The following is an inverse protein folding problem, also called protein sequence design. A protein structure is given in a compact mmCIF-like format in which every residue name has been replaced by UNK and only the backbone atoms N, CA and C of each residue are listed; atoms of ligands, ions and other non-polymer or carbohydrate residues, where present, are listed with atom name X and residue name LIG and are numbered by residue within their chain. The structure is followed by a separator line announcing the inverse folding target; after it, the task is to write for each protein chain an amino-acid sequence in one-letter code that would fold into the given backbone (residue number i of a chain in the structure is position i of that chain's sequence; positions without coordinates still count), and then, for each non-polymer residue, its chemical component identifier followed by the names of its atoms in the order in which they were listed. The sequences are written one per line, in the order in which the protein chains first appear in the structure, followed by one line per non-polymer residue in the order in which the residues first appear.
data_IF_717688412090
#
_entry.id   IF_717688412090
#
_cell.length_a   1.000
_cell.length_b   1.000
_cell.length_c   1.000
_cell.angle_alpha   90.00
_cell.angle_beta   90.00
_cell.angle_gamma   90.00
#
_symmetry.space_group_name_H-M   'P 1'
#
loop_
_entity.id
_entity.type
_entity.pdbx_description
1 polymer ?
#
# COMPACT_ATOMS: atom_id res chain seq x y z
N UNK A 1 44.31 -17.22 -32.21
CA UNK A 1 43.37 -17.52 -31.13
C UNK A 1 42.07 -16.29 -30.86
N UNK A 2 41.11 -16.56 -31.14
CA UNK A 2 40.14 -15.55 -31.14
C UNK A 2 38.90 -15.83 -29.81
N UNK A 3 38.20 -14.90 -29.22
CA UNK A 3 37.90 -14.77 -28.28
C UNK A 3 36.51 -15.38 -28.59
N UNK A 4 35.79 -15.58 -27.98
CA UNK A 4 34.34 -16.39 -27.95
C UNK A 4 33.50 -15.49 -27.16
N UNK A 5 32.58 -14.58 -27.37
CA UNK A 5 31.88 -13.77 -26.85
C UNK A 5 30.78 -14.80 -25.59
N UNK A 6 30.94 -14.10 -24.46
CA UNK A 6 29.80 -14.49 -23.61
C UNK A 6 28.10 -14.08 -23.90
N UNK A 7 27.62 -15.47 -23.51
CA UNK A 7 25.96 -15.07 -24.28
C UNK A 7 25.56 -14.44 -22.77
N UNK A 8 25.04 -13.57 -22.53
CA UNK A 8 24.50 -12.91 -21.72
C UNK A 8 23.03 -13.27 -21.57
N UNK A 9 22.03 -14.74 -20.90
CA UNK A 9 21.12 -15.17 -20.56
C UNK A 9 20.58 -14.36 -19.11
N UNK A 10 19.88 -12.75 -19.58
CA UNK A 10 19.13 -12.45 -18.45
C UNK A 10 17.66 -12.23 -18.80
N UNK A 11 17.13 -13.61 -17.87
CA UNK A 11 15.68 -14.08 -17.74
C UNK A 11 14.39 -12.78 -18.82
N UNK A 12 13.96 -13.35 -19.32
CA UNK A 12 12.85 -12.50 -20.23
C UNK A 12 11.72 -12.83 -19.25
N UNK A 13 11.82 -13.18 -17.60
CA UNK A 13 10.19 -12.71 -17.46
C UNK A 13 9.81 -11.09 -17.09
N UNK A 14 9.11 -10.80 -18.25
CA UNK A 14 8.14 -9.77 -17.89
C UNK A 14 7.10 -10.06 -17.59
N UNK A 15 6.37 -8.73 -16.62
CA UNK A 15 5.42 -8.45 -15.77
C UNK A 15 4.10 -8.80 -16.37
N UNK A 16 3.72 -10.35 -15.76
CA UNK A 16 2.29 -10.85 -16.21
C UNK A 16 1.25 -9.42 -15.90
N UNK A 17 0.70 -9.08 -17.25
CA UNK A 17 -0.29 -7.74 -16.99
C UNK A 17 -1.41 -8.40 -17.06
N UNK A 18 -2.17 -8.72 -15.88
CA UNK A 18 -3.42 -9.52 -15.93
C UNK A 18 -4.36 -8.71 -16.99
N UNK A 19 -4.52 -9.60 -17.85
CA UNK A 19 -6.16 -8.95 -18.83
C UNK A 19 -7.63 -8.56 -17.97
N UNK A 20 -7.23 -7.56 -17.84
CA UNK A 20 -8.62 -6.65 -17.41
C UNK A 20 -9.64 -6.51 -18.00
N UNK A 21 -11.37 -6.90 -17.83
CA UNK A 21 -12.05 -6.89 -18.75
C UNK A 21 -12.20 -5.42 -19.63
N UNK A 22 -13.12 -5.42 -20.60
CA UNK A 22 -12.91 -3.90 -21.60
C UNK A 22 -13.85 -3.19 -20.89
N UNK A 23 -14.83 -3.43 -20.00
CA UNK A 23 -15.73 -2.75 -18.95
C UNK A 23 -14.94 -1.67 -17.86
N UNK A 24 -13.44 -2.89 -17.14
CA UNK A 24 -12.94 -2.26 -16.24
C UNK A 24 -11.80 -1.58 -16.21
N UNK A 25 -11.28 -2.02 -17.72
CA UNK A 25 -10.31 -1.16 -18.27
C UNK A 25 -10.89 0.61 -18.77
N UNK A 26 -11.97 0.46 -19.07
CA UNK A 26 -12.82 1.71 -19.36
C UNK A 26 -13.09 2.27 -17.90
N UNK A 27 -13.91 1.86 -16.72
CA UNK A 27 -14.02 2.96 -15.84
C UNK A 27 -12.42 3.20 -15.18
N UNK A 28 -11.39 2.68 -15.56
CA UNK A 28 -10.43 2.59 -15.19
C UNK A 28 -9.79 3.72 -15.68
N UNK A 29 -9.62 3.55 -16.96
CA UNK A 29 -9.43 4.82 -17.91
C UNK A 29 -10.10 5.98 -17.94
N UNK A 30 -11.55 6.00 -17.72
CA UNK A 30 -12.22 7.10 -17.15
C UNK A 30 -11.95 8.05 -15.93
N UNK A 31 -11.81 6.47 -14.88
CA UNK A 31 -10.61 7.54 -13.56
C UNK A 31 -9.43 8.01 -13.48
N UNK A 32 -8.69 7.32 -14.54
CA UNK A 32 -7.64 7.52 -14.68
C UNK A 32 -7.30 8.63 -15.53
N UNK A 33 -7.72 8.93 -15.93
CA UNK A 33 -8.01 10.08 -17.29
C UNK A 33 -8.61 11.18 -16.92
N UNK A 34 -9.57 11.51 -16.03
CA UNK A 34 -9.65 12.23 -14.90
C UNK A 34 -8.83 12.53 -13.62
N UNK A 35 -7.73 11.77 -13.72
CA UNK A 35 -6.79 12.28 -12.97
C UNK A 35 -5.64 12.97 -13.86
N UNK A 36 -5.77 12.61 -14.73
CA UNK A 36 -4.83 12.74 -15.85
C UNK A 36 -4.20 14.61 -15.49
N UNK A 37 -3.29 14.84 -15.58
CA UNK A 37 -2.95 16.18 -14.98
C UNK A 37 -3.68 17.50 -16.82
N UNK A 38 -4.25 18.21 -15.63
CA UNK A 38 -5.20 19.26 -16.73
C UNK A 38 -3.94 20.26 -17.36
N UNK A 39 -2.53 20.83 -16.60
CA UNK A 39 -1.38 20.54 -17.16
C UNK A 39 -0.64 20.38 -18.76
N UNK A 40 -1.05 18.92 -18.25
CA UNK A 40 -0.36 18.30 -20.30
C UNK A 40 -1.65 18.70 -21.01
N UNK A 41 -3.01 19.01 -20.84
CA UNK A 41 -4.44 19.16 -21.68
C UNK A 41 -4.10 20.25 -22.35
N UNK A 42 -3.77 21.41 -21.30
CA UNK A 42 -3.28 22.83 -21.38
C UNK A 42 -2.48 23.26 -22.53
N UNK A 43 -1.01 22.42 -22.44
CA UNK A 43 -0.11 22.50 -23.36
C UNK A 43 -0.35 22.01 -24.21
N UNK A 44 -1.31 20.76 -24.51
CA UNK A 44 -1.83 20.33 -25.99
C UNK A 44 -2.78 20.85 -26.58
N UNK A 45 -3.44 22.32 -25.86
CA UNK A 45 -4.38 23.00 -26.41
C UNK A 45 -3.64 24.42 -26.62
N UNK A 46 -2.79 24.55 -25.83
CA UNK A 46 -2.05 25.59 -26.38
C UNK A 46 -1.34 25.51 -27.95
N UNK A 47 -0.60 24.29 -27.88
CA UNK A 47 0.13 23.77 -29.23
C UNK A 47 -0.79 23.37 -30.31
N UNK A 48 -1.93 23.41 -30.56
CA UNK A 48 -2.82 22.80 -31.47
C UNK A 48 -3.64 24.75 -31.44
N UNK A 49 -3.18 25.63 -30.55
CA UNK A 49 -3.77 27.16 -31.15
C UNK A 49 -2.55 27.59 -31.64
N UNK A 50 -1.19 27.34 -30.95
CA UNK A 50 0.29 28.02 -32.12
C UNK A 50 -0.19 27.05 -33.26
N UNK A 51 -0.19 26.08 -33.54
CA UNK A 51 -0.13 25.26 -34.65
C UNK A 51 -1.45 25.86 -35.70
N UNK A 52 -2.67 26.61 -35.03
CA UNK A 52 -3.42 27.17 -35.83
C UNK A 52 -3.59 28.39 -36.18
N UNK A 53 -2.45 28.91 -35.55
CA UNK A 53 -2.29 30.80 -35.80
C UNK A 53 -3.31 31.75 -35.29
N UNK A 54 -3.85 30.97 -33.98
CA UNK A 54 -4.44 32.00 -32.97
C UNK A 54 -3.57 32.79 -32.06
N UNK A 55 -3.70 33.90 -32.06
CA UNK A 55 -3.21 34.85 -31.14
C UNK A 55 -3.60 34.64 -29.76
N UNK A 56 -2.83 34.33 -28.88
CA UNK A 56 -3.17 33.64 -27.50
C UNK A 56 -2.77 34.64 -26.55
N UNK A 57 -2.54 36.23 -27.07
CA UNK A 57 -1.38 36.83 -25.59
C UNK A 57 -2.90 37.45 -24.58
N UNK A 58 -3.76 37.90 -25.31
CA UNK A 58 -4.96 38.52 -24.65
C UNK A 58 -5.61 37.98 -24.10
N UNK A 59 -6.25 36.49 -23.57
CA UNK A 59 -7.48 36.11 -23.21
C UNK A 59 -7.54 35.51 -21.79
N UNK A 60 -6.24 35.10 -21.21
CA UNK A 60 -6.56 34.07 -19.79
C UNK A 60 -5.19 34.79 -18.42
N UNK A 61 -4.18 35.75 -18.73
CA UNK A 61 -3.02 35.43 -18.02
C UNK A 61 -3.74 36.11 -16.55
N UNK A 62 -4.37 36.86 -15.91
CA UNK A 62 -4.84 37.45 -14.80
C UNK A 62 -5.74 36.58 -14.28
N UNK A 63 -6.87 35.53 -14.76
CA UNK A 63 -8.15 34.80 -14.68
C UNK A 63 -7.04 33.63 -14.19
N UNK A 64 -6.48 33.28 -14.92
CA UNK A 64 -5.31 31.86 -14.62
C UNK A 64 -4.64 31.85 -13.86
N UNK A 65 -4.04 33.29 -13.32
CA UNK A 65 -3.11 33.44 -11.81
C UNK A 65 -4.12 33.33 -10.49
N UNK A 66 -5.26 33.53 -10.64
CA UNK A 66 -6.55 33.51 -9.57
C UNK A 66 -6.57 32.04 -8.81
N UNK A 67 -6.60 31.27 -10.38
CA UNK A 67 -7.27 29.91 -9.83
C UNK A 67 -5.98 29.27 -9.69
N UNK A 68 -4.93 29.47 -10.01
CA UNK A 68 -3.50 28.92 -9.53
C UNK A 68 -3.51 29.26 -8.11
N UNK A 69 -3.36 30.20 -7.96
CA UNK A 69 -3.25 30.34 -6.38
C UNK A 69 -4.11 29.79 -4.89
N UNK A 70 -5.36 30.14 -5.98
CA UNK A 70 -6.82 29.51 -4.83
C UNK A 70 -6.60 27.96 -4.75
N UNK A 71 -6.14 27.55 -5.85
CA UNK A 71 -5.43 25.77 -6.04
C UNK A 71 -4.55 25.77 -5.17
N UNK A 72 -3.49 26.52 -4.71
CA UNK A 72 -2.17 26.62 -4.36
C UNK A 72 -3.10 26.26 -2.48
N UNK A 73 -3.67 27.60 -2.77
CA UNK A 73 -4.07 27.55 -0.90
C UNK A 73 -4.90 26.88 -0.57
N UNK A 74 -5.94 26.23 -1.11
CA UNK A 74 -7.27 25.01 -1.00
C UNK A 74 -6.40 23.69 -0.61
N UNK A 75 -5.33 23.52 -1.55
CA UNK A 75 -3.97 22.55 -1.28
C UNK A 75 -3.48 22.39 0.16
N UNK A 76 -2.90 23.68 0.22
CA UNK A 76 -2.44 23.74 1.63
C UNK A 76 -3.09 23.70 3.15
N UNK A 77 -4.14 24.36 2.60
CA UNK A 77 -5.28 23.80 3.69
C UNK A 77 -5.23 22.69 3.99
N UNK A 78 -5.90 22.13 2.95
CA UNK A 78 -6.32 20.45 2.80
C UNK A 78 -5.41 19.95 3.46
N UNK A 79 -4.27 19.84 3.21
CA UNK A 79 -2.65 19.39 3.81
C UNK A 79 -2.69 19.35 5.57
N UNK A 80 -2.87 20.88 5.99
CA UNK A 80 -2.64 21.45 7.26
C UNK A 80 -3.75 20.46 8.04
N UNK A 81 -5.41 20.57 7.51
CA UNK A 81 -6.54 19.23 7.68
C UNK A 81 -5.73 18.35 8.13
N UNK A 82 -5.26 17.63 7.17
CA UNK A 82 -5.31 16.27 6.91
C UNK A 82 -3.84 15.90 8.07
N UNK A 83 -3.02 16.35 8.22
CA UNK A 83 -1.99 16.83 9.83
C UNK A 83 -2.45 16.64 11.11
N UNK A 84 -3.47 17.53 11.16
CA UNK A 84 -4.48 17.51 12.49
C UNK A 84 -5.39 16.59 12.43
N UNK A 85 -5.91 16.08 11.73
CA UNK A 85 -7.44 15.40 11.49
C UNK A 85 -7.43 14.41 12.98
N UNK A 86 -6.74 13.33 13.09
CA UNK A 86 -6.89 12.35 14.02
C UNK A 86 -6.85 13.27 15.81
N UNK A 87 -6.40 14.86 15.68
CA UNK A 87 -6.11 15.61 16.51
C UNK A 87 -7.32 16.55 17.31
N UNK A 88 -7.98 17.05 16.14
CA UNK A 88 -9.37 17.58 16.19
C UNK A 88 -10.49 17.21 16.16
N UNK A 89 -11.24 17.45 17.15
CA UNK A 89 -12.90 16.94 17.23
C UNK A 89 -13.37 16.85 15.84
N UNK A 90 -14.15 15.67 15.35
CA UNK A 90 -14.89 15.49 13.74
C UNK A 90 -16.01 16.45 13.95
N UNK A 91 -16.57 17.51 14.68
CA UNK A 91 -17.23 18.63 13.88
C UNK A 91 -16.31 19.72 13.30
N UNK A 92 -15.10 19.68 14.33
CA UNK A 92 -14.39 21.10 14.20
C UNK A 92 -13.69 20.34 12.53
N UNK A 93 -13.24 19.03 12.39
CA UNK A 93 -12.65 18.74 11.16
C UNK A 93 -13.57 18.64 9.86
N UNK A 94 -15.16 18.30 9.88
CA UNK A 94 -16.03 18.59 9.06
C UNK A 94 -16.44 20.13 8.91
N UNK A 95 -16.67 21.14 9.78
CA UNK A 95 -16.59 22.09 9.60
C UNK A 95 -15.51 23.33 8.93
N UNK A 96 -13.95 22.57 8.66
CA UNK A 96 -12.96 23.07 8.56
C UNK A 96 -12.89 22.57 6.51
N UNK A 97 -13.64 21.38 6.38
CA UNK A 97 -13.63 20.94 5.30
C UNK A 97 -14.82 21.45 4.80
N UNK A 98 -15.92 21.87 4.91
CA UNK A 98 -17.09 22.52 4.66
C UNK A 98 -16.69 24.22 4.48
N UNK A 99 -15.51 24.56 4.91
CA UNK A 99 -15.20 25.86 4.41
C UNK A 99 -14.23 25.92 3.22
N UNK A 100 -14.04 24.93 2.98
CA UNK A 100 -12.90 24.99 1.83
C UNK A 100 -13.86 24.88 0.43
N UNK A 101 -13.71 25.93 -0.19
CA UNK A 101 -14.37 26.18 -1.64
C UNK A 101 -13.45 25.49 -2.88
N UNK A 102 -14.16 24.13 -3.04
CA UNK A 102 -13.27 23.05 -4.01
C UNK A 102 -14.24 22.34 -5.07
N UNK A 103 -15.51 22.92 -5.14
CA UNK A 103 -16.27 22.68 -6.57
C UNK A 103 -15.70 22.81 -7.96
N UNK A 104 -14.62 23.85 -7.58
CA UNK A 104 -14.21 24.25 -9.30
C UNK A 104 -12.87 23.29 -9.56
N UNK A 105 -12.26 22.34 -8.51
CA UNK A 105 -11.02 22.31 -8.20
C UNK A 105 -11.39 20.18 -7.89
N UNK A 106 -11.81 19.70 -9.05
CA UNK A 106 -11.83 18.20 -8.86
C UNK A 106 -11.35 17.12 -8.28
N UNK A 107 -9.44 17.64 -8.23
CA UNK A 107 -8.15 17.28 -7.56
C UNK A 107 -8.40 17.23 -6.52
N UNK A 108 -8.84 18.37 -5.57
CA UNK A 108 -8.87 18.41 -4.32
C UNK A 108 -10.33 17.95 -3.54
N UNK A 109 -11.26 18.12 -4.45
CA UNK A 109 -12.80 17.49 -4.29
C UNK A 109 -12.87 16.68 -3.89
N UNK A 110 -12.46 15.19 -4.11
CA UNK A 110 -12.04 13.69 -3.86
C UNK A 110 -12.00 13.33 -2.88
N UNK A 111 -10.55 14.52 -2.37
CA UNK A 111 -9.68 14.48 -1.16
C UNK A 111 -10.52 15.44 0.14
N UNK A 112 -11.41 16.30 -0.39
CA UNK A 112 -12.71 16.89 0.52
C UNK A 112 -13.50 15.69 0.73
N UNK A 113 -13.84 15.09 0.30
CA UNK A 113 -14.68 13.97 0.16
C UNK A 113 -14.94 12.85 0.88
N UNK A 114 -13.41 12.37 0.71
CA UNK A 114 -13.29 11.40 1.40
C UNK A 114 -12.62 11.67 2.86
N UNK A 115 -12.40 12.69 3.04
CA UNK A 115 -12.04 13.24 4.57
C UNK A 115 -13.36 13.79 5.22
N UNK A 116 -14.27 14.19 4.42
CA UNK A 116 -15.37 14.03 5.43
C UNK A 116 -16.33 12.69 5.65
N UNK A 117 -16.13 11.69 4.49
CA UNK A 117 -16.67 10.47 5.14
C UNK A 117 -15.82 9.83 6.32
N UNK A 118 -14.56 10.26 6.48
CA UNK A 118 -13.85 9.44 7.49
C UNK A 118 -14.42 10.18 8.70
N UNK A 119 -14.54 11.20 9.06
CA UNK A 119 -14.82 11.99 9.98
C UNK A 119 -16.57 11.23 10.63
N UNK A 120 -17.01 10.85 10.14
CA UNK A 120 -18.25 10.20 9.97
C UNK A 120 -17.94 8.75 10.66
N UNK A 121 -17.19 8.58 10.62
CA UNK A 121 -16.30 6.82 10.56
C UNK A 121 -14.83 7.28 11.58
N UNK A 122 -15.01 7.91 12.35
CA UNK A 122 -13.62 8.63 13.44
C UNK A 122 -14.25 7.13 14.61
N UNK A 123 -15.29 7.35 14.99
CA UNK A 123 -15.31 6.52 16.45
C UNK A 123 -14.98 4.75 15.38
N UNK A 124 -15.77 4.80 15.15
CA UNK A 124 -15.56 3.37 14.23
C UNK A 124 -13.27 2.91 14.00
N UNK A 125 -13.18 4.21 13.64
CA UNK A 125 -11.55 3.92 13.53
C UNK A 125 -10.79 3.90 14.79
N UNK A 126 -11.47 4.33 16.28
CA UNK A 126 -11.57 3.93 17.41
C UNK A 126 -11.49 2.90 17.53
N UNK A 127 -12.39 2.20 17.77
CA UNK A 127 -13.02 1.18 17.81
C UNK A 127 -11.99 -0.43 17.06
N UNK A 128 -12.13 -0.16 15.77
CA UNK A 128 -10.89 -1.01 15.13
C UNK A 128 -9.72 -0.55 15.54
N UNK A 129 -9.04 0.08 15.81
CA UNK A 129 -7.92 0.24 17.21
C UNK A 129 -7.73 -0.94 18.09
N UNK A 130 -8.91 -0.59 18.40
CA UNK A 130 -9.28 -1.73 19.50
C UNK A 130 -8.92 -3.28 19.24
N UNK A 131 -9.58 -3.41 18.51
CA UNK A 131 -9.77 -5.39 17.73
C UNK A 131 -8.00 -5.40 16.96
N UNK A 132 -7.55 -4.45 16.25
CA UNK A 132 -6.48 -4.49 15.60
C UNK A 132 -4.68 -4.90 16.71
N UNK A 133 -4.95 -4.37 18.03
CA UNK A 133 -3.94 -5.14 18.90
C UNK A 133 -2.79 -6.03 18.52
N UNK A 134 -3.27 -7.15 17.98
CA UNK A 134 -2.64 -7.93 17.19
C UNK A 134 -1.87 -7.86 15.26
N UNK A 135 -2.42 -6.87 14.76
CA UNK A 135 -2.03 -6.89 13.28
C UNK A 135 -2.04 -5.15 13.28
N UNK A 136 -0.90 -4.71 14.18
CA UNK A 136 -0.64 -3.34 13.97
C UNK A 136 -0.42 -3.13 12.69
N UNK A 137 0.32 -3.69 11.48
CA UNK A 137 0.71 -3.03 10.46
C UNK A 137 -0.46 -3.08 9.26
N UNK A 138 -1.76 -3.54 9.25
CA UNK A 138 -2.52 -3.44 8.20
C UNK A 138 -3.34 -1.68 8.64
N UNK A 139 -3.39 -2.08 10.32
CA UNK A 139 -4.31 -0.94 10.84
C UNK A 139 -3.77 0.56 10.49
N UNK A 140 -2.05 0.23 10.60
CA UNK A 140 -1.80 1.91 10.28
C UNK A 140 -1.07 2.11 8.83
N UNK A 141 -1.18 1.14 8.11
CA UNK A 141 -0.85 1.20 6.53
C UNK A 141 -2.26 1.88 6.10
N UNK A 142 -3.86 0.91 6.50
CA UNK A 142 -4.92 1.65 6.06
C UNK A 142 -5.39 3.37 6.74
N UNK A 143 -4.71 3.49 8.06
CA UNK A 143 -4.80 5.14 8.30
C UNK A 143 -3.90 5.71 7.80
N UNK A 144 -2.42 5.39 7.40
CA UNK A 144 -1.63 6.38 6.66
C UNK A 144 -2.32 6.80 5.58
N UNK A 145 -3.03 5.39 4.44
CA UNK A 145 -3.57 5.52 3.35
C UNK A 145 -4.33 6.30 3.30
N UNK A 146 -5.55 6.61 4.15
CA UNK A 146 -6.76 7.04 4.00
C UNK A 146 -6.47 8.61 3.91
N UNK A 147 -5.01 8.90 4.26
CA UNK A 147 -4.95 10.23 4.73
C UNK A 147 -3.73 10.87 3.42
N UNK A 148 -3.41 9.96 2.89
CA UNK A 148 -2.38 10.35 1.85
C UNK A 148 -3.09 10.94 0.08
N UNK A 149 -2.48 11.65 -0.03
CA UNK A 149 -3.05 12.01 -1.86
C UNK A 149 -3.35 10.68 -2.98
N UNK A 150 -4.25 10.71 -3.54
CA UNK A 150 -4.10 9.44 -4.06
C UNK A 150 -3.31 8.93 -5.44
N UNK A 151 -2.60 9.60 -5.36
CA UNK A 151 -1.07 9.62 -5.93
C UNK A 151 -0.11 9.25 -5.46
N UNK A 152 0.58 9.63 -3.71
CA UNK A 152 0.73 8.73 -2.76
C UNK A 152 0.58 7.48 -2.18
N UNK A 153 -1.27 7.10 -1.94
CA UNK A 153 -1.62 6.24 -1.58
C UNK A 153 -1.38 5.17 -2.59
N UNK A 154 -1.65 5.26 -3.74
CA UNK A 154 -1.06 3.98 -4.77
C UNK A 154 0.28 3.79 -4.37
N UNK A 155 1.05 4.34 -4.31
CA UNK A 155 2.35 3.33 -4.47
C UNK A 155 2.59 2.98 -2.65
N UNK A 156 1.96 3.14 -1.91
CA UNK A 156 1.36 2.45 -0.40
C UNK A 156 1.20 1.67 -0.50
N UNK A 157 0.13 1.67 -1.15
CA UNK A 157 -1.07 -0.29 -2.14
C UNK A 157 -0.24 -0.47 -2.20
N UNK A 158 0.39 -0.17 -3.39
CA UNK A 158 1.34 -1.54 -3.96
C UNK A 158 2.47 -2.02 -3.28
N UNK A 159 3.09 -1.05 -3.04
CA UNK A 159 4.24 -1.49 -1.80
C UNK A 159 3.70 -2.79 -0.52
N UNK A 160 2.67 -2.37 -0.14
CA UNK A 160 1.45 -3.49 1.12
C UNK A 160 1.47 -4.45 0.24
N UNK A 161 0.58 -4.53 -0.89
CA UNK A 161 0.28 -5.80 -1.68
C UNK A 161 1.51 -6.73 -2.15
N UNK A 162 2.74 -5.91 -2.40
CA UNK A 162 3.77 -6.56 -2.55
C UNK A 162 4.67 -7.29 -1.26
N UNK A 163 4.61 -6.61 -0.27
CA UNK A 163 4.86 -7.66 1.12
C UNK A 163 3.93 -8.54 1.83
N UNK A 164 2.71 -8.69 1.37
CA UNK A 164 1.98 -9.79 1.41
C UNK A 164 2.30 -11.03 0.75
N UNK A 165 2.38 -10.81 -0.52
CA UNK A 165 3.07 -11.83 -0.99
C UNK A 165 3.91 -13.12 -0.40
N UNK A 166 4.66 -11.96 0.21
CA UNK A 166 5.71 -13.06 1.06
C UNK A 166 5.81 -13.21 3.03
N UNK A 167 4.31 -12.49 3.45
CA UNK A 167 4.06 -12.59 4.87
C UNK A 167 3.46 -13.76 4.75
N UNK A 168 3.99 -14.63 5.78
CA UNK A 168 3.61 -15.61 6.83
C UNK A 168 2.30 -15.95 6.97
N UNK A 169 2.03 -14.53 7.77
CA UNK A 169 0.78 -14.27 8.22
C UNK A 169 -0.57 -13.55 7.52
N UNK A 170 -0.71 -14.18 5.98
CA UNK A 170 -1.48 -13.72 5.37
C UNK A 170 -2.94 -13.77 5.85
N UNK A 171 -3.10 -15.03 6.25
CA UNK A 171 -4.56 -15.58 6.82
C UNK A 171 -5.42 -14.58 7.94
N UNK A 172 -4.06 -13.84 8.91
CA UNK A 172 -4.60 -13.20 9.52
C UNK A 172 -4.79 -11.80 9.12
N UNK A 173 -4.32 -11.15 8.19
CA UNK A 173 -4.73 -9.99 7.52
C UNK A 173 -5.78 -10.15 6.74
N UNK A 174 -6.39 -11.55 6.34
CA UNK A 174 -7.59 -12.37 5.59
C UNK A 174 -8.80 -12.25 6.59
N UNK A 175 -8.60 -12.48 7.28
CA UNK A 175 -9.37 -12.56 8.72
C UNK A 175 -9.67 -10.94 9.04
N UNK A 176 -8.75 -10.09 9.15
CA UNK A 176 -9.03 -9.00 9.37
C UNK A 176 -9.83 -7.89 8.47
N UNK A 177 -9.30 -8.27 7.23
CA UNK A 177 -10.50 -7.92 6.28
C UNK A 177 -11.67 -8.00 5.74
N UNK A 178 -12.28 -9.14 6.61
CA UNK A 178 -13.23 -9.94 6.36
C UNK A 178 -13.98 -9.41 7.77
N UNK A 179 -13.47 -9.15 8.54
CA UNK A 179 -14.00 -8.54 9.74
C UNK A 179 -14.30 -7.17 9.39
N UNK A 180 -13.05 -6.28 8.72
CA UNK A 180 -13.76 -4.89 8.51
C UNK A 180 -14.99 -4.63 7.79
N UNK A 181 -15.32 -5.27 6.82
CA UNK A 181 -16.25 -5.82 5.98
C UNK A 181 -17.19 -5.89 6.47
N UNK A 182 -17.71 -6.78 7.49
CA UNK A 182 -18.85 -7.24 8.16
C UNK A 182 -19.07 -6.07 9.65
N UNK A 183 -18.14 -6.08 10.55
CA UNK A 183 -18.17 -5.02 11.23
C UNK A 183 -17.92 -3.50 11.01
N UNK A 184 -17.32 -3.03 10.09
CA UNK A 184 -17.61 -1.93 9.58
C UNK A 184 -17.16 -1.36 8.42
N UNK A 185 -18.47 -1.51 8.01
CA UNK A 185 -19.00 -1.93 6.35
C UNK A 185 -18.84 -0.27 5.46
N UNK A 186 -18.53 1.16 6.12
CA UNK A 186 -18.37 2.29 6.34
C UNK A 186 -16.76 2.54 6.00
N UNK A 187 -16.07 1.77 7.02
CA UNK A 187 -14.74 2.12 6.44
C UNK A 187 -14.08 1.66 5.50
N UNK A 188 -14.94 -0.16 5.20
CA UNK A 188 -14.11 -1.03 4.06
C UNK A 188 -14.63 -0.43 2.98
N UNK A 189 -15.93 0.45 2.47
CA UNK A 189 -16.11 1.16 1.43
C UNK A 189 -15.00 2.04 0.87
N UNK A 190 -14.26 2.66 1.65
CA UNK A 190 -13.56 3.76 1.56
C UNK A 190 -12.01 2.81 0.53
N UNK A 191 -12.07 1.76 0.93
CA UNK A 191 -11.04 1.64 0.29
C UNK A 191 -11.31 -0.36 -0.01
N UNK A 192 -12.74 -0.31 -0.77
CA UNK A 192 -13.30 -1.85 -1.05
C UNK A 192 -12.18 -2.32 -2.25
N UNK A 193 -11.80 -1.88 -2.83
CA UNK A 193 -11.45 -2.06 -4.46
C UNK A 193 -9.83 -2.96 -3.60
N UNK A 194 -8.81 -1.74 -2.94
CA UNK A 194 -7.78 -1.76 -2.21
C UNK A 194 -7.81 -4.04 -0.82
N UNK A 195 -8.70 -3.71 -0.32
CA UNK A 195 -9.16 -4.55 0.48
C UNK A 195 -9.56 -6.16 -0.31
N UNK A 196 -9.87 -5.69 -1.43
CA UNK A 196 -10.63 -6.53 -2.61
C UNK A 196 -9.35 -7.64 -3.15
N UNK A 197 -8.35 -6.82 -3.21
CA UNK A 197 -7.09 -7.20 -3.74
C UNK A 197 -6.16 -7.95 -2.91
N UNK A 198 -6.31 -7.32 -1.41
CA UNK A 198 -5.70 -8.14 -0.28
C UNK A 198 -6.06 -9.59 -0.43
N UNK A 199 -7.39 -9.57 -0.47
CA UNK A 199 -8.16 -10.92 -0.38
C UNK A 199 -8.00 -12.02 -1.45
N UNK A 200 -7.48 -11.66 -2.42
CA UNK A 200 -7.00 -12.16 -3.84
C UNK A 200 -5.64 -12.89 -3.49
N UNK A 201 -4.50 -11.89 -2.66
CA UNK A 201 -3.54 -12.46 -2.70
C UNK A 201 -3.72 -14.04 -1.77
N UNK A 202 -2.73 -14.75 -2.51
CA UNK A 202 -2.44 -16.21 -2.08
C UNK A 202 -0.94 -16.00 -1.35
N UNK A 203 -0.94 -16.53 -0.09
CA UNK A 203 0.86 -17.06 -0.15
C UNK A 203 1.42 -17.44 -0.25
N UNK A 204 2.30 -16.85 -1.30
CA UNK A 204 3.10 -17.86 -1.98
C UNK A 204 4.38 -18.04 -0.44
N UNK A 205 3.80 -19.62 -0.02
CA UNK A 205 5.02 -20.23 0.32
C UNK A 205 5.66 -20.16 -0.56
N UNK A 206 6.93 -19.86 0.05
CA UNK A 206 8.06 -20.14 -0.93
C UNK A 206 8.31 -21.56 -0.67
N UNK A 207 7.53 -22.26 -1.09
CA UNK A 207 8.21 -23.75 -1.47
C UNK A 207 9.77 -23.86 -2.21
N UNK A 208 10.23 -23.25 -0.62
CA UNK A 208 11.90 -23.44 -0.24
C UNK A 208 11.69 -24.90 -0.53
N UNK A 209 12.61 -25.84 -1.66
CA UNK A 209 12.46 -26.66 -1.72
C UNK A 209 12.78 -27.33 -0.22
N UNK A 210 12.24 -27.77 0.39
CA UNK A 210 12.47 -27.94 1.98
C UNK A 210 14.00 -29.30 1.40
N UNK A 211 15.06 -28.62 1.87
CA UNK A 211 16.18 -28.75 1.57
C UNK A 211 15.92 -28.78 3.63
N UNK A 212 15.31 -29.64 4.45
CA UNK A 212 15.30 -30.65 4.47
C UNK A 212 16.42 -31.75 3.95
N UNK A 213 17.41 -31.44 3.77
CA UNK A 213 18.57 -31.18 4.77
C UNK A 213 18.91 -30.35 5.46
N UNK A 214 17.79 -31.33 6.80
CA UNK A 214 18.57 -31.44 7.81
C UNK A 214 20.24 -31.59 7.43
N UNK A 215 21.07 -30.85 8.31
CA UNK A 215 22.30 -31.27 8.69
C UNK A 215 22.00 -32.22 9.04
N UNK A 216 22.01 -33.37 8.54
CA UNK A 216 22.54 -34.83 8.80
C UNK A 216 23.73 -34.73 8.46
N UNK A 217 24.85 -34.34 9.30
CA UNK A 217 25.72 -34.78 9.32
C UNK A 217 26.22 -36.28 8.60
N UNK A 218 25.84 -36.95 7.62
CA UNK A 218 25.82 -37.92 7.04
C UNK A 218 27.37 -38.30 7.03
N UNK A 219 28.36 -38.17 8.11
CA UNK A 219 29.25 -39.33 8.69
C UNK A 219 28.14 -40.70 8.67
N UNK A 220 28.70 -41.22 8.19
CA UNK A 220 27.36 -42.47 8.14
C UNK A 220 27.65 -43.77 9.50
N UNK A 221 27.32 -43.12 10.76
CA UNK A 221 27.39 -42.91 11.86
C UNK A 221 26.07 -43.51 12.40
N UNK A 222 26.13 -44.60 12.45
CA UNK A 222 25.03 -45.63 12.05
C UNK A 222 24.24 -44.68 14.09
N UNK A 223 22.74 -44.54 14.09
CA UNK A 223 22.05 -44.03 14.90
C UNK A 223 22.28 -44.29 16.15
N UNK A 224 22.65 -45.40 16.32
CA UNK A 224 22.80 -46.00 17.71
C UNK A 224 24.12 -45.52 19.04
N UNK A 225 24.98 -44.83 17.42
CA UNK A 225 26.24 -44.36 18.06
C UNK A 225 25.67 -43.03 18.96
N UNK A 226 24.81 -42.15 18.42
CA UNK A 226 24.62 -40.53 19.51
C UNK A 226 24.02 -41.29 20.39
N UNK A 227 23.33 -42.44 21.05
CA UNK A 227 22.66 -42.56 22.12
C UNK A 227 23.76 -43.21 23.05
N UNK A 228 24.88 -43.76 22.46
CA UNK A 228 26.21 -43.68 23.22
C UNK A 228 26.85 -43.23 23.82
N UNK A 229 27.19 -41.94 22.81
CA UNK A 229 27.69 -40.55 23.10
C UNK A 229 26.97 -39.72 23.72
N UNK A 230 26.14 -39.91 24.03
CA UNK A 230 25.09 -39.12 25.04
C UNK A 230 25.00 -39.75 26.14
N UNK A 231 24.88 -41.05 26.73
CA UNK A 231 25.19 -41.63 27.82
C UNK A 231 26.90 -41.40 28.70
N UNK A 232 27.90 -41.65 27.27
CA UNK A 232 28.79 -41.52 27.73
C UNK A 232 29.27 -40.04 28.52
N UNK A 233 28.87 -39.04 27.77
CA UNK A 233 28.99 -37.84 28.35
C UNK A 233 28.24 -37.21 29.69
N UNK A 234 27.09 -38.54 29.93
CA UNK A 234 26.46 -38.14 31.06
C UNK A 234 27.30 -38.75 32.58
N UNK A 235 27.71 -39.73 31.97
CA UNK A 235 28.57 -40.61 33.07
C UNK A 235 30.22 -40.08 33.04
N UNK A 236 30.63 -39.13 32.24
CA UNK A 236 31.63 -38.50 32.67
C UNK A 236 31.28 -37.28 33.42
N UNK A 237 30.21 -36.27 33.10
CA UNK A 237 29.60 -35.49 33.79
C UNK A 237 29.30 -35.70 35.55
N UNK A 238 28.59 -36.96 35.67
CA UNK A 238 28.34 -37.65 36.33
C UNK A 238 29.76 -38.11 37.72
N UNK A 239 30.79 -38.85 36.91
CA UNK A 239 32.30 -38.76 37.51
C UNK A 239 32.72 -37.44 37.84
N UNK A 240 32.66 -36.55 37.36
CA UNK A 240 33.44 -35.31 37.97
C UNK A 240 32.40 -34.55 38.94
N UNK A 241 31.17 -34.52 38.79
CA UNK A 241 30.28 -34.12 40.14
C UNK A 241 30.86 -34.84 41.26
N UNK A 242 31.00 -36.30 41.37
CA UNK A 242 31.28 -37.11 42.73
C UNK A 242 32.52 -37.02 42.55
N UNK A 243 33.88 -36.34 42.20
CA UNK A 243 35.20 -36.14 42.34
C UNK A 243 35.44 -34.92 43.02
N UNK A 244 34.39 -33.86 42.86
CA UNK A 244 34.14 -32.59 43.24
C UNK A 244 33.28 -32.63 44.95
N UNK A 245 32.87 -33.03 45.05
CA UNK A 245 32.44 -33.48 46.50
C UNK A 245 33.26 -34.47 47.50
#
# INVERSE_FOLDING_TARGET
MAKQPLKDQRNKAGPQILKRSGIQTRRYLEKVLGLSPVVAAQQMVELRWQFCGFNTEAVNESATDDLAERRKWNRKELEKIRSAFWLIDPSQSRRALDELLVDDLPELKIGVERLKLLSHCHSDMNELAKHCKRDINLYNTFRRLVMLSPRKAGSVKEKYLRSLAYAENIEKVHRMVKMMRTEFPELYAIESDWFTQILKIKSRRHDSPSIANGISFDLGIPSWMYVVTAILIVRVLFAFARMAL
#
